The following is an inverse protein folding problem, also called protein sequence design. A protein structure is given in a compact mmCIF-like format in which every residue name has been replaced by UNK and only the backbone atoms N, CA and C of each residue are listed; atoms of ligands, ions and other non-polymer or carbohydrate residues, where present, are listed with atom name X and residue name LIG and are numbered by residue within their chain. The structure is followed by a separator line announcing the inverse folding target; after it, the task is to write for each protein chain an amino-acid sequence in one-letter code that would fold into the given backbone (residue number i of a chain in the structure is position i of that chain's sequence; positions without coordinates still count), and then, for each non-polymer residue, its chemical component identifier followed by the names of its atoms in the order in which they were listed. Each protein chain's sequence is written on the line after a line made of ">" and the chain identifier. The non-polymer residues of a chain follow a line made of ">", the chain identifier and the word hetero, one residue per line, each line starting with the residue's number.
data_IF_083144429240
#
_entry.id   IF_083144429240
#
_cell.length_a   1.000
_cell.length_b   1.000
_cell.length_c   1.000
_cell.angle_alpha   90.00
_cell.angle_beta   90.00
_cell.angle_gamma   90.00
#
_symmetry.space_group_name_H-M   'P 1'
#
loop_
_entity.id
_entity.type
_entity.pdbx_description
1 polymer ?
#
# COMPACT_ATOMS: atom_id res chain seq x y z
N UNK A 1 -0.68 14.14 -19.76
CA UNK A 1 -1.51 13.07 -20.00
C UNK A 1 -0.29 12.55 -19.94
N UNK A 2 -0.18 11.31 -18.80
CA UNK A 2 0.83 10.60 -18.34
C UNK A 2 1.29 9.31 -19.25
N UNK A 3 2.60 9.45 -19.55
CA UNK A 3 2.77 8.18 -20.47
C UNK A 3 2.43 7.03 -20.49
N UNK A 4 2.12 6.25 -21.61
CA UNK A 4 1.48 4.41 -21.69
C UNK A 4 2.77 3.92 -21.15
N UNK A 5 2.33 2.96 -20.06
CA UNK A 5 3.52 2.32 -19.09
C UNK A 5 2.72 1.18 -19.57
N UNK A 6 3.95 0.24 -19.94
CA UNK A 6 3.22 -1.34 -20.03
C UNK A 6 2.75 -1.73 -19.07
N UNK A 7 2.11 -2.58 -18.72
CA UNK A 7 1.63 -3.50 -17.73
C UNK A 7 2.68 -4.88 -17.83
N UNK A 8 2.83 -5.42 -16.35
CA UNK A 8 3.94 -6.23 -16.75
C UNK A 8 3.43 -7.40 -15.03
N UNK A 9 3.02 -8.46 -15.53
CA UNK A 9 3.26 -9.52 -13.96
C UNK A 9 3.95 -9.12 -13.27
N UNK A 10 3.63 -9.06 -11.47
CA UNK A 10 4.74 -9.14 -10.56
C UNK A 10 5.78 -9.78 -10.69
N UNK A 11 5.51 -11.26 -11.26
CA UNK A 11 6.74 -12.25 -11.38
C UNK A 11 8.35 -11.46 -11.87
N UNK A 12 7.82 -10.73 -13.00
CA UNK A 12 9.24 -10.03 -13.43
C UNK A 12 9.51 -9.03 -13.21
N UNK A 13 8.88 -8.49 -11.98
CA UNK A 13 9.45 -6.93 -11.86
C UNK A 13 10.99 -7.14 -11.46
N UNK A 14 11.53 -8.43 -10.72
CA UNK A 14 13.48 -8.61 -10.58
C UNK A 14 14.24 -8.20 -11.80
N UNK A 15 14.05 -8.85 -12.89
CA UNK A 15 14.54 -8.31 -13.94
C UNK A 15 14.43 -7.25 -14.85
N UNK A 16 12.69 -6.63 -14.72
CA UNK A 16 12.30 -5.34 -14.70
C UNK A 16 13.05 -4.15 -14.34
N UNK A 17 13.67 -4.31 -12.93
CA UNK A 17 14.31 -3.31 -12.59
C UNK A 17 15.16 -2.88 -12.95
N UNK A 18 16.12 -3.40 -13.73
CA UNK A 18 17.37 -3.33 -14.55
C UNK A 18 17.67 -2.65 -15.70
N UNK A 19 16.05 -2.98 -16.02
CA UNK A 19 16.02 -2.32 -17.47
C UNK A 19 15.83 -0.87 -17.16
N UNK A 20 16.29 0.42 -18.03
CA UNK A 20 16.22 1.80 -18.18
C UNK A 20 15.70 2.03 -19.48
N UNK A 21 14.38 3.21 -18.80
CA UNK A 21 13.73 3.37 -20.56
C UNK A 21 14.38 4.02 -21.60
N UNK A 22 15.97 4.18 -21.61
CA UNK A 22 17.00 3.95 -22.76
C UNK A 22 17.31 3.12 -23.56
N UNK A 23 16.27 1.63 -23.07
CA UNK A 23 17.10 0.67 -23.43
C UNK A 23 18.27 0.18 -22.77
N UNK A 24 19.22 0.34 -22.02
CA UNK A 24 20.47 0.10 -21.38
C UNK A 24 20.05 -0.41 -19.70
N UNK A 25 20.73 -1.31 -19.78
CA UNK A 25 20.92 -1.47 -18.31
C UNK A 25 21.66 -1.03 -17.06
N UNK A 26 21.12 -0.69 -15.90
CA UNK A 26 20.91 0.04 -14.99
C UNK A 26 22.68 -1.02 -14.57
N UNK A 27 23.73 0.10 -13.85
CA UNK A 27 24.66 0.21 -13.29
C UNK A 27 25.14 0.72 -11.98
N UNK A 28 25.43 -0.01 -11.08
CA UNK A 28 25.35 -1.41 -10.55
C UNK A 28 23.84 -2.15 -10.82
N UNK A 29 24.06 -3.04 -11.41
CA UNK A 29 22.85 -4.00 -11.93
C UNK A 29 22.55 -4.33 -9.85
N UNK A 30 20.98 -4.48 -9.50
CA UNK A 30 19.97 -4.60 -8.96
C UNK A 30 20.21 -6.01 -8.68
N UNK A 31 20.89 -7.21 -7.88
CA UNK A 31 20.67 -8.46 -7.20
C UNK A 31 19.82 -8.72 -6.64
N UNK A 32 19.28 -8.56 -6.18
CA UNK A 32 18.64 -9.06 -4.83
C UNK A 32 17.65 -7.48 -4.50
N UNK A 33 16.62 -7.42 -4.59
CA UNK A 33 15.36 -6.34 -3.98
C UNK A 33 15.12 -6.92 -2.64
N UNK A 34 15.00 -7.65 -2.01
CA UNK A 34 15.15 -8.24 -0.56
C UNK A 34 16.04 -7.26 0.39
N UNK A 35 17.50 -7.15 -0.36
CA UNK A 35 18.40 -6.25 0.23
C UNK A 35 18.13 -5.19 0.77
N UNK A 36 17.33 -4.55 -0.73
CA UNK A 36 16.87 -2.96 -0.09
C UNK A 36 16.37 -2.55 1.44
N UNK A 37 16.25 -1.97 1.93
CA UNK A 37 15.59 -1.52 2.88
C UNK A 37 13.98 -1.14 2.46
N UNK A 38 13.34 -2.25 3.44
CA UNK A 38 11.54 -1.80 3.03
C UNK A 38 10.90 -0.77 3.56
N UNK A 39 10.03 0.07 3.13
CA UNK A 39 9.50 1.40 3.42
C UNK A 39 8.11 1.38 3.46
N UNK A 40 7.39 1.66 4.34
CA UNK A 40 6.18 1.61 4.66
C UNK A 40 5.08 2.73 4.38
N UNK A 41 4.40 2.65 3.82
CA UNK A 41 3.40 3.98 2.86
C UNK A 41 1.84 3.86 2.80
N UNK A 42 1.24 4.02 3.78
CA UNK A 42 -0.37 4.29 4.10
C UNK A 42 -0.95 5.39 3.03
N UNK A 43 -1.58 4.83 1.57
CA UNK A 43 -2.78 5.98 1.33
C UNK A 43 -3.92 5.58 1.64
N UNK A 44 -4.62 6.67 1.14
CA UNK A 44 -6.40 6.19 1.68
C UNK A 44 -6.50 6.15 0.80
N UNK A 45 -7.92 5.43 0.27
CA UNK A 45 -8.75 5.38 -0.93
C UNK A 45 -9.76 5.84 -0.06
N UNK A 46 -10.53 6.73 -1.00
CA UNK A 46 -11.75 7.77 -0.41
C UNK A 46 -12.75 7.54 -1.35
N UNK A 47 -13.58 6.81 -0.63
CA UNK A 47 -14.40 6.97 -1.45
C UNK A 47 -16.42 7.59 -1.67
N UNK A 48 -17.38 8.09 -1.87
CA UNK A 48 -18.51 7.95 -1.33
C UNK A 48 -19.55 7.02 -0.90
N UNK A 49 -19.43 7.01 0.41
CA UNK A 49 -20.62 5.64 0.88
C UNK A 49 -22.04 5.99 0.89
N UNK A 50 -22.91 6.05 0.10
CA UNK A 50 -24.08 6.75 -0.48
C UNK A 50 -24.66 7.21 -1.38
N UNK A 51 -25.55 7.46 -2.28
CA UNK A 51 -25.90 7.71 -3.39
C UNK A 51 -25.38 9.23 -3.45
N UNK A 52 -25.19 10.50 -4.55
CA UNK A 52 -24.23 11.40 -4.87
C UNK A 52 -25.45 12.22 -4.24
N UNK A 53 -26.47 12.36 -4.30
CA UNK A 53 -27.77 13.54 -4.60
C UNK A 53 -28.34 13.27 -2.85
N UNK A 54 -27.78 12.33 -1.91
CA UNK A 54 -28.62 12.52 -0.20
C UNK A 54 -27.74 13.26 0.26
N UNK A 55 -27.95 13.95 1.50
CA UNK A 55 -27.61 14.76 2.28
C UNK A 55 -27.04 14.29 3.26
N UNK A 56 -26.79 12.61 3.46
CA UNK A 56 -26.73 11.62 4.53
C UNK A 56 -25.54 10.75 4.01
N UNK A 57 -24.85 10.94 2.83
CA UNK A 57 -24.08 10.22 2.06
C UNK A 57 -22.33 11.25 2.74
N UNK A 58 -21.75 9.94 2.79
CA UNK A 58 -20.66 10.51 3.49
C UNK A 58 -19.26 9.69 2.71
N UNK A 59 -18.04 10.50 2.75
CA UNK A 59 -17.06 10.02 2.33
C UNK A 59 -16.55 9.36 3.30
N UNK A 60 -16.13 8.05 2.93
CA UNK A 60 -15.17 6.82 3.60
C UNK A 60 -13.87 6.52 3.03
N UNK A 61 -13.05 6.40 3.93
CA UNK A 61 -11.32 6.47 3.43
C UNK A 61 -11.32 5.43 3.96
N UNK A 62 -10.55 4.60 3.40
CA UNK A 62 -10.28 2.91 3.87
C UNK A 62 -8.55 3.43 3.72
N UNK A 63 -7.55 2.52 4.57
CA UNK A 63 -6.25 2.64 4.66
C UNK A 63 -5.93 1.99 3.28
N UNK A 64 -4.62 2.27 2.60
CA UNK A 64 -4.15 0.90 1.56
C UNK A 64 -2.65 1.46 2.13
N UNK A 65 -1.90 0.03 3.02
CA UNK A 65 -0.74 -0.29 2.77
C UNK A 65 0.03 -0.19 1.40
N UNK A 66 1.11 0.35 1.28
CA UNK A 66 2.12 0.26 0.17
C UNK A 66 2.91 0.05 0.60
N UNK A 67 4.03 -0.94 0.31
CA UNK A 67 5.20 -1.66 0.56
C UNK A 67 6.13 -1.00 -0.57
N UNK A 68 7.60 -0.24 0.07
CA UNK A 68 8.33 -0.46 -1.43
C UNK A 68 9.92 -0.36 -0.66
N UNK A 69 10.54 -0.78 -1.55
CA UNK A 69 12.20 -1.24 -2.02
C UNK A 69 12.81 -0.22 -1.83
N UNK A 70 13.39 0.50 -1.27
CA UNK A 70 14.43 1.79 -1.43
C UNK A 70 15.41 1.18 -1.79
N UNK A 71 15.87 0.91 -2.83
CA UNK A 71 17.69 0.81 -3.15
C UNK A 71 18.25 1.45 -3.21
N UNK A 72 20.24 1.44 -3.50
CA UNK A 72 20.95 2.65 -4.12
C UNK A 72 20.37 3.44 -4.98
N UNK A 73 21.24 4.66 -5.22
CA UNK A 73 21.07 5.96 -5.92
C UNK A 73 19.52 5.83 -6.21
N UNK A 74 19.02 5.99 -4.84
CA UNK A 74 17.52 6.60 -5.10
C UNK A 74 16.04 5.96 -5.64
N UNK A 75 17.00 4.58 -6.11
CA UNK A 75 15.76 3.85 -6.97
C UNK A 75 14.77 2.81 -5.91
N UNK A 76 13.52 3.44 -6.16
CA UNK A 76 12.68 3.38 -5.30
C UNK A 76 11.51 2.16 -6.16
N UNK A 77 10.79 0.98 -5.61
CA UNK A 77 10.21 -0.03 -5.95
C UNK A 77 9.41 -0.41 -5.23
N UNK A 78 7.39 -0.11 -5.84
CA UNK A 78 6.49 -1.02 -5.22
C UNK A 78 6.95 -2.10 -5.17
N UNK A 79 6.50 -2.97 -3.67
CA UNK A 79 6.70 -4.25 -3.70
C UNK A 79 5.53 -5.21 -2.98
N UNK A 80 4.33 -4.52 -2.83
CA UNK A 80 3.44 -4.90 -1.99
C UNK A 80 3.00 -6.28 -2.28
N UNK A 81 2.90 -6.52 -3.99
CA UNK A 81 2.10 -7.89 -3.91
C UNK A 81 3.47 -9.02 -3.79
N UNK A 82 4.72 -8.61 -3.52
CA UNK A 82 5.66 -9.53 -2.91
C UNK A 82 5.90 -9.91 -1.85
N UNK A 83 5.75 -9.03 -1.04
CA UNK A 83 6.06 -8.85 0.66
C UNK A 83 4.95 -9.63 1.76
N UNK A 84 3.82 -10.35 0.74
CA UNK A 84 2.58 -10.93 1.39
C UNK A 84 1.90 -10.46 2.95
N UNK A 85 2.02 -8.78 2.80
CA UNK A 85 1.50 -8.14 4.32
C UNK A 85 0.96 -6.95 2.92
N UNK A 86 -0.93 -7.51 3.89
CA UNK A 86 -2.04 -6.66 3.43
C UNK A 86 -2.50 -6.12 4.55
N UNK A 87 -3.44 -4.70 4.17
CA UNK A 87 -4.44 -4.09 5.36
C UNK A 87 -5.24 -5.41 5.62
N UNK A 88 -5.37 -6.04 6.91
CA UNK A 88 -5.54 -7.45 7.34
C UNK A 88 -7.03 -6.48 7.80
N UNK A 89 -7.56 -5.25 7.68
CA UNK A 89 -9.18 -5.46 7.68
C UNK A 89 -9.76 -4.88 6.87
N UNK A 90 -9.48 -5.46 5.80
CA UNK A 90 -10.01 -5.92 4.47
C UNK A 90 -11.19 -6.99 4.27
N UNK A 91 -10.98 -7.76 5.09
CA UNK A 91 -11.67 -8.84 4.86
C UNK A 91 -12.96 -8.66 5.95
N UNK A 92 -13.80 -7.75 6.35
CA UNK A 92 -15.45 -7.54 6.37
C UNK A 92 -16.08 -7.91 4.92
N UNK A 93 -16.20 -9.46 5.20
CA UNK A 93 -16.88 -10.17 3.84
C UNK A 93 -18.27 -9.94 4.63
N UNK A 94 -19.11 -9.93 3.56
CA UNK A 94 -21.11 -9.75 3.37
C UNK A 94 -21.52 -10.66 4.27
N UNK A 95 -22.02 -10.45 5.07
CA UNK A 95 -22.80 -11.48 6.31
C UNK A 95 -22.80 -12.81 6.56
N UNK A 96 -22.19 -12.58 7.79
CA UNK A 96 -22.18 -13.87 8.49
C UNK A 96 -22.21 -13.77 9.72
N UNK A 97 -23.19 -13.90 10.76
CA UNK A 97 -23.33 -13.71 12.02
C UNK A 97 -22.53 -14.89 12.86
N UNK A 98 -21.11 -15.07 13.32
CA UNK A 98 -20.88 -15.80 14.91
C UNK A 98 -20.07 -14.65 15.94
N UNK A 99 -20.17 -15.00 16.74
CA UNK A 99 -19.73 -14.42 18.40
C UNK A 99 -18.23 -14.98 18.52
N UNK A 100 -17.92 -13.57 19.36
CA UNK A 100 -16.46 -13.65 20.29
C UNK A 100 -15.21 -13.55 19.58
N UNK A 101 -13.99 -12.85 19.80
CA UNK A 101 -13.21 -13.05 21.66
C UNK A 101 -12.58 -11.91 21.57
N UNK A 102 -12.71 -10.84 22.76
CA UNK A 102 -11.84 -10.59 23.46
C UNK A 102 -10.75 -9.51 23.03
N UNK A 103 -10.98 -8.53 24.17
CA UNK A 103 -9.91 -7.02 24.57
C UNK A 103 -8.90 -7.38 24.09
N UNK A 104 -8.44 -6.16 23.67
CA UNK A 104 -7.31 -5.49 24.03
C UNK A 104 -6.77 -4.46 23.16
N UNK A 105 -7.19 -3.67 23.42
CA UNK A 105 -6.83 -1.76 22.64
C UNK A 105 -7.58 -0.31 23.06
N UNK A 106 -7.77 -0.47 24.43
CA UNK A 106 -8.23 0.59 24.88
C UNK A 106 -6.73 1.40 25.96
N UNK A 107 -5.89 1.85 25.40
CA UNK A 107 -4.72 2.10 26.16
C UNK A 107 -4.18 3.03 24.75
N UNK A 108 -4.93 4.10 23.90
CA UNK A 108 -3.69 5.43 23.21
C UNK A 108 -4.56 6.18 22.65
N UNK A 109 -5.72 6.61 23.11
CA UNK A 109 -6.40 7.58 23.11
C UNK A 109 -6.63 9.06 24.47
N UNK A 110 -5.56 8.89 25.01
CA UNK A 110 -5.31 10.16 25.58
C UNK A 110 -4.17 11.27 25.99
N UNK A 111 -3.18 10.95 24.79
CA UNK A 111 -2.21 12.01 24.92
C UNK A 111 -2.47 13.30 23.53
N UNK A 112 -3.49 12.72 22.95
CA UNK A 112 -3.16 14.29 21.66
C UNK A 112 -4.34 15.23 22.26
N UNK A 113 -4.93 15.34 23.29
CA UNK A 113 -6.26 16.69 23.50
C UNK A 113 -5.90 17.38 24.84
N UNK A 114 -4.31 17.24 25.44
CA UNK A 114 -4.02 18.14 26.62
C UNK A 114 -2.93 18.99 26.39
N UNK A 115 -2.88 19.44 24.90
CA UNK A 115 -2.04 20.55 24.80
C UNK A 115 -2.60 21.74 23.54
N UNK A 116 -3.77 22.21 24.10
CA UNK A 116 -4.02 23.67 23.24
C UNK A 116 -4.51 24.40 25.20
#
# INVERSE_FOLDING_TARGET
>A
MPPLVEAFPASDLAPRINDLPSGKKRKPAVADLKSCPLQELIQYNCNLNGPRESPQSKVVCEPVLRLFRQCANGMTVETTAWEGRYDQRSEVRDGDHVTSTTQQQEANIDACTRRR
#
